data_IF_907841911488
#
_entry.id   IF_907841911488
#
_cell.length_a   1.000
_cell.length_b   1.000
_cell.length_c   1.000
_cell.angle_alpha   90.00
_cell.angle_beta   90.00
_cell.angle_gamma   90.00
#
_symmetry.space_group_name_H-M   'P 1'
#
loop_
_entity.id
_entity.type
_entity.pdbx_description
1 polymer ?
#
# COMPACT_ATOMS: atom_id res chain seq x y z
N UNK A 1 -2.41 19.32 5.99
CA UNK A 1 -3.09 18.13 7.01
C UNK A 1 -2.84 17.02 5.67
N UNK A 2 -2.47 15.79 5.86
CA UNK A 2 -2.21 14.63 4.78
C UNK A 2 -3.10 13.68 5.09
N UNK A 3 -3.69 13.09 4.65
CA UNK A 3 -4.79 12.24 4.08
C UNK A 3 -3.93 10.55 3.54
N UNK A 4 -4.07 9.87 4.92
CA UNK A 4 -3.85 8.36 3.90
C UNK A 4 -4.96 7.43 3.38
N UNK A 5 -5.12 7.38 2.21
CA UNK A 5 -6.59 6.50 1.51
C UNK A 5 -6.13 5.16 0.38
N UNK A 6 -6.97 4.69 0.53
CA UNK A 6 -7.19 3.66 -1.04
C UNK A 6 -6.71 4.56 -2.19
N UNK A 7 -5.82 4.38 -2.89
CA UNK A 7 -5.71 4.63 -4.27
C UNK A 7 -7.31 4.41 -5.53
N UNK A 8 -7.61 5.27 -6.11
CA UNK A 8 -8.76 5.21 -6.86
C UNK A 8 -7.92 5.58 -8.60
N UNK A 9 -9.20 5.21 -9.60
CA UNK A 9 -8.54 5.22 -10.67
C UNK A 9 -7.79 6.73 -10.71
N UNK A 10 -8.30 7.98 -10.63
CA UNK A 10 -7.89 9.02 -10.91
C UNK A 10 -6.68 9.59 -10.33
N UNK A 11 -5.92 8.55 -9.00
CA UNK A 11 -4.77 8.82 -8.80
C UNK A 11 -3.66 8.55 -10.22
N UNK A 12 -3.63 7.08 -10.52
CA UNK A 12 -2.96 6.27 -11.26
C UNK A 12 -1.89 7.32 -12.31
N UNK A 13 -2.47 8.44 -12.75
CA UNK A 13 -1.44 8.97 -13.35
C UNK A 13 -0.39 9.27 -12.33
N UNK A 14 -0.20 10.26 -11.18
CA UNK A 14 0.22 10.79 -10.50
C UNK A 14 1.09 9.54 -9.50
N UNK A 15 0.65 8.84 -9.27
CA UNK A 15 1.36 7.38 -8.76
C UNK A 15 2.22 6.81 -9.83
N UNK A 16 1.76 6.85 -11.56
CA UNK A 16 2.80 6.05 -11.87
C UNK A 16 4.01 7.26 -12.04
N UNK A 17 3.88 8.69 -12.30
CA UNK A 17 4.51 9.80 -12.12
C UNK A 17 5.41 9.45 -11.01
N UNK A 18 5.13 9.63 -9.57
CA UNK A 18 5.85 9.56 -8.64
C UNK A 18 6.61 8.07 -8.75
N UNK A 19 6.29 6.84 -9.43
CA UNK A 19 7.40 5.83 -9.22
C UNK A 19 8.41 5.83 -10.66
N UNK A 20 7.56 6.64 -11.22
CA UNK A 20 8.95 7.02 -12.59
C UNK A 20 10.09 7.94 -12.36
N UNK A 21 9.67 9.00 -11.30
CA UNK A 21 10.56 9.47 -10.71
C UNK A 21 11.58 9.33 -9.66
N UNK A 22 11.16 8.23 -9.57
CA UNK A 22 11.66 6.99 -8.26
C UNK A 22 12.57 5.67 -8.97
N UNK A 23 13.29 5.58 -9.96
CA UNK A 23 13.69 4.61 -10.54
C UNK A 23 14.10 3.40 -9.53
N UNK A 24 14.60 4.19 -8.94
CA UNK A 24 15.84 3.05 -7.87
C UNK A 24 14.64 1.68 -6.82
N UNK A 25 13.22 2.40 -7.01
CA UNK A 25 12.76 1.77 -6.05
C UNK A 25 11.52 -0.20 -6.97
N UNK A 26 12.10 0.25 -8.26
CA UNK A 26 11.98 -0.85 -9.56
C UNK A 26 10.66 -1.29 -9.20
N UNK A 27 9.76 -0.62 -8.96
CA UNK A 27 8.28 -0.59 -8.86
C UNK A 27 7.73 -0.76 -10.32
N UNK A 28 6.98 -1.50 -10.99
CA UNK A 28 6.14 -1.47 -12.32
C UNK A 28 5.26 -0.52 -11.88
N UNK A 29 5.10 0.53 -13.08
CA UNK A 29 3.76 1.37 -13.21
C UNK A 29 2.47 0.19 -13.05
N UNK A 30 1.36 1.07 -12.41
CA UNK A 30 0.21 0.26 -11.91
C UNK A 30 -0.63 1.07 -12.71
N UNK A 31 -1.50 0.00 -12.65
CA UNK A 31 -2.53 -0.35 -13.70
C UNK A 31 -4.05 -0.41 -12.96
N UNK A 32 -5.01 0.06 -13.63
CA UNK A 32 -6.84 -0.14 -12.98
C UNK A 32 -7.26 -1.71 -12.51
N UNK A 33 -6.33 -2.60 -13.06
CA UNK A 33 -6.72 -3.90 -12.89
C UNK A 33 -6.41 -4.23 -11.44
N UNK A 34 -4.82 -3.59 -10.60
CA UNK A 34 -4.71 -4.36 -9.62
C UNK A 34 -4.96 -3.40 -8.76
N UNK A 35 -5.73 -1.75 -9.11
CA UNK A 35 -6.88 -1.37 -8.09
C UNK A 35 -8.14 -2.09 -7.31
N UNK A 36 -8.29 -3.11 -8.43
CA UNK A 36 -9.31 -4.30 -8.39
C UNK A 36 -9.09 -5.31 -7.45
N UNK A 37 -7.85 -5.26 -7.51
CA UNK A 37 -7.51 -6.65 -7.04
C UNK A 37 -7.60 -6.88 -5.71
N UNK A 38 -8.94 -7.76 -5.33
CA UNK A 38 -8.58 -8.20 -3.65
C UNK A 38 -7.43 -8.42 -2.74
N UNK A 39 -6.33 -8.80 -3.47
CA UNK A 39 -5.60 -9.40 -2.43
C UNK A 39 -4.72 -8.42 -2.23
N UNK A 40 -5.14 -6.98 -3.15
CA UNK A 40 -3.69 -5.74 -2.79
C UNK A 40 -3.99 -4.50 -2.47
N UNK A 41 -3.40 -4.24 -1.43
CA UNK A 41 -3.61 -2.94 -1.23
C UNK A 41 -2.82 -1.58 -1.87
N UNK A 42 -3.33 -0.68 -2.61
CA UNK A 42 -3.03 0.31 -3.13
C UNK A 42 -3.10 1.72 -2.33
N UNK A 43 -2.37 2.50 -1.58
CA UNK A 43 -2.46 3.50 -0.88
C UNK A 43 -1.90 4.36 -0.89
N UNK A 44 -2.20 5.46 -0.82
CA UNK A 44 -1.61 7.17 -1.25
C UNK A 44 -1.83 8.07 -0.30
N UNK A 45 -0.27 8.58 0.24
CA UNK A 45 -0.84 9.66 1.20
C UNK A 45 -0.60 11.16 0.30
N UNK A 46 -2.17 12.30 0.53
CA UNK A 46 -2.36 12.83 -0.21
C UNK A 46 -2.43 14.30 0.56
N UNK A 47 -2.16 15.28 0.18
CA UNK A 47 -1.88 16.68 0.40
C UNK A 47 -3.35 17.53 0.46
N UNK A 48 -3.57 18.48 1.45
CA UNK A 48 -4.76 19.37 1.14
C UNK A 48 -5.23 19.57 -0.56
N UNK A 49 -4.28 19.55 -1.00
CA UNK A 49 -4.36 20.41 -2.52
C UNK A 49 -3.83 18.96 -3.60
N UNK A 50 -5.04 18.04 -3.00
CA UNK A 50 -4.87 16.88 -3.59
C UNK A 50 -3.71 16.26 -4.84
N UNK A 51 -2.57 16.19 -4.42
CA UNK A 51 -0.76 16.02 -4.58
C UNK A 51 -0.98 14.73 -3.88
N UNK A 52 -0.37 14.30 -4.61
CA UNK A 52 0.41 12.62 -4.15
C UNK A 52 1.83 12.98 -3.76
N UNK A 53 1.90 12.42 -2.88
CA UNK A 53 3.82 12.84 -1.92
C UNK A 53 4.30 11.64 -1.42
N UNK A 54 3.14 10.34 -1.86
CA UNK A 54 3.54 8.98 -1.21
C UNK A 54 2.60 7.95 -2.03
N UNK A 55 3.55 7.17 -2.32
CA UNK A 55 2.57 5.24 -2.23
C UNK A 55 3.25 4.43 -1.88
N UNK A 56 2.43 3.24 -1.74
CA UNK A 56 2.91 1.80 -0.76
C UNK A 56 1.67 1.10 -1.50
N UNK A 57 2.17 -0.05 -1.94
CA UNK A 57 1.35 -1.46 -2.45
C UNK A 57 1.82 -2.50 -0.72
N UNK A 58 0.80 -3.11 -0.67
CA UNK A 58 0.73 -4.16 0.60
C UNK A 58 0.17 -5.28 -0.22
N UNK A 59 0.30 -6.74 -0.41
CA UNK A 59 -0.11 -7.42 -1.01
C UNK A 59 -0.20 -8.74 0.47
N UNK A 60 -1.84 -8.93 0.41
CA UNK A 60 -2.38 -10.43 0.99
C UNK A 60 -1.92 -11.37 0.87
N UNK A 61 -1.07 -12.35 1.49
CA UNK A 61 -1.28 -13.56 1.48
C UNK A 61 -1.40 -14.39 2.24
N UNK A 62 -2.65 -15.98 1.68
CA UNK A 62 -3.15 -16.59 2.53
C UNK A 62 -2.22 -17.59 2.71
N UNK A 63 -2.59 -18.02 4.05
CA UNK A 63 -1.71 -19.25 4.49
C UNK A 63 -2.48 -20.29 3.63
N UNK A 64 -1.67 -21.10 3.19
CA UNK A 64 -1.78 -22.33 2.78
C UNK A 64 -1.89 -23.68 3.38
N UNK A 65 -1.96 -23.40 4.78
CA UNK A 65 -2.02 -24.43 6.00
C UNK A 65 -3.12 -24.65 6.25
N UNK A 66 -3.95 -26.21 6.48
CA UNK A 66 -5.49 -26.74 6.45
C UNK A 66 -6.52 -26.24 7.30
N UNK A 67 -7.46 -26.20 6.97
CA UNK A 67 -8.69 -25.70 6.77
C UNK A 67 -9.35 -25.71 8.12
N UNK A 68 -8.64 -26.67 8.88
CA UNK A 68 -9.43 -26.73 10.33
C UNK A 68 -8.93 -25.76 11.21
N UNK A 69 -7.78 -25.25 10.49
CA UNK A 69 -6.74 -23.82 11.74
C UNK A 69 -6.75 -22.42 10.63
N UNK A 70 -7.82 -21.74 10.49
CA UNK A 70 -8.20 -20.57 9.81
C UNK A 70 -7.05 -19.68 9.41
N UNK A 71 -6.46 -19.57 8.22
CA UNK A 71 -5.40 -19.14 7.55
C UNK A 71 -5.15 -17.76 7.97
N UNK A 72 -4.65 -17.34 8.95
CA UNK A 72 -4.06 -16.36 9.35
C UNK A 72 -3.09 -15.54 8.52
N UNK A 73 -3.74 -15.08 7.34
CA UNK A 73 -3.17 -14.07 6.24
C UNK A 73 -1.83 -13.58 6.33
N UNK A 74 -0.96 -13.25 5.54
CA UNK A 74 -0.08 -11.91 6.10
C UNK A 74 -0.32 -10.88 5.60
N UNK A 75 -0.23 -9.68 5.62
CA UNK A 75 0.06 -8.65 4.85
C UNK A 75 1.18 -8.07 4.90
N UNK A 76 2.09 -8.12 3.31
CA UNK A 76 3.18 -7.54 3.46
C UNK A 76 3.12 -6.40 2.40
N UNK A 77 3.70 -5.21 3.26
CA UNK A 77 4.43 -4.09 2.18
C UNK A 77 5.65 -4.46 1.83
N UNK A 78 5.60 -4.63 0.59
CA UNK A 78 7.05 -4.58 -0.79
C UNK A 78 7.32 -3.14 -1.48
N UNK A 79 6.16 -2.26 -1.38
CA UNK A 79 6.34 -0.84 -1.67
C UNK A 79 6.20 0.28 -1.28
N UNK A 80 7.07 1.02 -1.19
CA UNK A 80 7.04 1.84 -0.64
C UNK A 80 7.92 3.32 -1.72
N UNK A 81 7.32 4.19 -2.39
CA UNK A 81 7.47 5.57 -2.71
C UNK A 81 7.28 6.96 -2.14
N UNK A 82 8.47 7.75 -1.95
CA UNK A 82 7.94 8.75 -1.66
C UNK A 82 8.30 10.40 -1.76
N UNK A 83 8.44 11.17 -1.96
CA UNK A 83 9.06 12.68 -2.07
C UNK A 83 9.57 13.28 -1.32
N UNK A 84 8.71 13.30 -0.02
CA UNK A 84 9.64 13.98 1.19
C UNK A 84 8.63 13.32 2.06
N UNK A 85 9.85 14.19 3.15
CA UNK A 85 9.04 13.53 5.05
C UNK A 85 8.71 12.02 5.11
N UNK A 86 9.90 11.05 4.45
CA UNK A 86 9.80 9.93 4.31
C UNK A 86 9.36 8.90 5.71
N UNK A 87 9.83 9.69 7.27
CA UNK A 87 9.39 8.75 8.66
C UNK A 87 7.79 9.31 8.48
N UNK A 88 7.55 10.20 8.76
CA UNK A 88 6.04 10.55 8.70
C UNK A 88 4.85 10.05 8.22
N UNK A 89 5.38 9.88 6.73
CA UNK A 89 4.27 9.08 5.73
C UNK A 89 4.53 7.62 5.50
N UNK A 90 5.68 7.17 6.04
CA UNK A 90 6.15 5.39 6.61
C UNK A 90 5.01 5.30 7.83
N UNK A 91 5.52 5.79 8.97
CA UNK A 91 4.56 5.59 10.31
C UNK A 91 3.10 5.37 9.77
N UNK A 92 2.40 6.83 8.90
CA UNK A 92 0.94 6.74 8.46
C UNK A 92 0.58 5.59 7.67
N UNK A 93 1.24 5.08 6.72
CA UNK A 93 1.38 4.01 6.06
C UNK A 93 1.30 2.47 6.73
N UNK A 94 2.22 2.42 7.60
CA UNK A 94 2.16 1.52 9.14
C UNK A 94 0.87 1.20 9.77
N UNK A 95 0.26 2.45 10.47
CA UNK A 95 -1.20 2.66 10.94
C UNK A 95 -1.86 2.39 9.97
N UNK A 96 -2.13 2.87 8.97
CA UNK A 96 -2.94 2.08 8.28
C UNK A 96 -3.42 0.54 7.65
N UNK A 97 -2.04 0.13 7.12
CA UNK A 97 -2.05 -1.09 7.00
C UNK A 97 -2.75 -2.33 8.32
N UNK A 98 -1.73 -1.62 9.67
CA UNK A 98 -2.52 -2.02 10.10
C UNK A 98 -4.04 -2.58 10.83
N UNK A 99 -4.50 -1.39 10.53
CA UNK A 99 -6.35 -0.99 10.38
C UNK A 99 -6.56 -1.99 9.74
N UNK A 100 -6.20 -2.09 8.53
CA UNK A 100 -6.53 -2.75 7.27
C UNK A 100 -6.57 -4.73 7.61
N UNK A 101 -5.01 -4.62 8.28
CA UNK A 101 -5.08 -6.07 8.31
C UNK A 101 -5.93 -6.59 9.12
N UNK A 102 -6.30 -6.05 10.63
CA UNK A 102 -7.31 -5.73 11.77
C UNK A 102 -8.85 -6.04 11.46
N UNK A 103 -9.13 -5.06 10.26
CA UNK A 103 -10.62 -5.44 9.28
C UNK A 103 -10.45 -6.66 8.87
N UNK A 104 -9.33 -7.46 8.19
CA UNK A 104 -9.28 -8.39 7.28
C UNK A 104 -9.21 -9.50 8.68
N UNK A 105 -9.19 -9.20 9.41
CA UNK A 105 -8.81 -10.79 10.41
C UNK A 105 -7.50 -11.39 10.00
N UNK A 106 -6.79 -10.68 9.79
CA UNK A 106 -4.82 -10.85 9.56
C UNK A 106 -4.26 -10.53 10.71
N UNK A 107 -3.72 -12.02 11.12
CA UNK A 107 -2.93 -11.46 12.63
C UNK A 107 -1.79 -11.01 12.32
N UNK A 108 -0.73 -10.73 10.72
CA UNK A 108 0.42 -10.82 11.00
C UNK A 108 0.73 -9.48 10.03
N UNK A 109 1.88 -8.67 10.15
CA UNK A 109 1.69 -7.64 9.16
C UNK A 109 3.50 -7.83 9.17
N UNK A 110 3.82 -7.20 8.24
CA UNK A 110 5.27 -7.47 7.54
C UNK A 110 5.81 -5.88 7.02
N UNK A 111 6.54 -5.47 6.68
CA UNK A 111 7.30 -4.60 5.69
C UNK A 111 8.84 -5.03 5.46
N UNK A 112 8.74 -5.15 4.39
CA UNK A 112 10.16 -5.69 3.52
C UNK A 112 10.42 -4.56 2.35
N UNK A 113 11.63 -4.12 2.82
CA UNK A 113 11.86 -3.32 1.56
C UNK A 113 13.26 -3.63 1.22
#
# INVERSE_FOLDING_TARGET
>A
MMEIRRAVKEDLPQINQLITDHPESFVKVKTAAELHDRNKLLIVAITKENRIIGFAQADEQQSEERVDQRPAGKLIQHTLVTKEKTEEIQKRFAEYLMLEAKKRKIKSFFVQF
#
